data_IF_445114855166
#
_entry.id   IF_445114855166
#
_cell.length_a   1.000
_cell.length_b   1.000
_cell.length_c   1.000
_cell.angle_alpha   90.00
_cell.angle_beta   90.00
_cell.angle_gamma   90.00
#
_symmetry.space_group_name_H-M   'P 1'
#
loop_
_entity.id
_entity.type
_entity.pdbx_description
1 polymer ?
#
# COMPACT_ATOMS: atom_id res chain seq x y z
N UNK A 1 21.88 -14.83 4.04
CA UNK A 1 22.43 -13.81 4.66
C UNK A 1 22.28 -12.12 4.41
N UNK A 2 23.07 -12.23 2.96
CA UNK A 2 22.84 -10.43 2.63
C UNK A 2 21.33 -9.99 2.28
N UNK A 3 20.77 -11.36 1.65
CA UNK A 3 18.92 -10.82 1.31
C UNK A 3 18.39 -10.57 2.46
N UNK A 4 18.75 -11.08 3.38
CA UNK A 4 17.92 -11.26 5.24
C UNK A 4 17.89 -9.96 5.87
N UNK A 5 18.95 -9.12 5.24
CA UNK A 5 19.58 -8.09 6.05
C UNK A 5 19.15 -6.71 5.51
N UNK A 6 18.78 -6.97 3.75
CA UNK A 6 18.35 -6.36 2.94
C UNK A 6 16.89 -5.89 3.04
N UNK A 7 15.98 -7.07 3.47
CA UNK A 7 14.25 -7.40 3.59
C UNK A 7 14.02 -7.05 4.91
N UNK A 8 15.12 -7.43 5.95
CA UNK A 8 15.45 -6.12 7.42
C UNK A 8 15.07 -4.70 7.40
N UNK A 9 15.81 -3.95 6.61
CA UNK A 9 15.91 -2.70 6.57
C UNK A 9 14.75 -1.87 5.46
N UNK A 10 14.26 -2.69 4.56
CA UNK A 10 13.03 -2.16 3.51
C UNK A 10 11.85 -1.45 4.22
N UNK A 11 11.77 -1.99 5.50
CA UNK A 11 10.74 -1.38 6.79
C UNK A 11 11.40 -0.65 8.35
N UNK A 12 12.59 -0.52 7.66
CA UNK A 12 13.35 0.58 9.03
C UNK A 12 12.18 1.57 9.53
N UNK A 13 12.80 1.84 11.05
CA UNK A 13 11.81 3.15 11.44
C UNK A 13 12.43 4.45 9.86
N UNK A 14 13.52 4.43 9.75
CA UNK A 14 13.70 5.53 9.11
C UNK A 14 12.99 5.97 7.77
N UNK A 15 12.81 4.73 7.11
CA UNK A 15 12.06 4.53 5.54
C UNK A 15 11.09 4.82 6.53
N UNK A 16 9.99 3.91 7.07
CA UNK A 16 8.64 4.14 7.33
C UNK A 16 8.18 6.22 7.57
N UNK A 17 9.46 6.68 8.87
CA UNK A 17 9.14 8.11 9.03
C UNK A 17 8.95 8.78 7.19
N UNK A 18 9.99 8.14 6.81
CA UNK A 18 10.31 9.09 5.17
C UNK A 18 8.33 8.98 4.33
N UNK A 19 8.20 7.71 4.57
CA UNK A 19 6.80 7.93 3.70
C UNK A 19 5.59 8.36 4.52
N UNK A 20 5.70 8.38 5.93
CA UNK A 20 5.11 9.06 6.83
C UNK A 20 4.94 10.27 6.33
N UNK A 21 6.27 11.33 6.76
CA UNK A 21 6.27 12.68 6.54
C UNK A 21 6.15 12.85 5.01
N UNK A 22 6.29 12.12 4.16
CA UNK A 22 5.61 12.37 2.64
C UNK A 22 4.11 12.27 2.67
N UNK A 23 3.12 11.21 3.76
CA UNK A 23 1.73 11.45 3.54
C UNK A 23 1.70 12.75 4.27
N UNK A 24 2.03 13.03 5.29
CA UNK A 24 1.57 14.05 6.09
C UNK A 24 1.42 15.48 4.82
N UNK A 25 2.59 15.28 4.43
CA UNK A 25 2.43 17.02 3.15
C UNK A 25 1.03 16.77 2.28
N UNK A 26 0.65 15.66 2.30
CA UNK A 26 -0.92 16.16 1.94
C UNK A 26 -2.07 17.00 2.43
N UNK A 27 -2.68 18.02 2.40
CA UNK A 27 -3.84 18.85 2.72
C UNK A 27 -4.68 18.36 3.20
N UNK A 28 -5.06 16.84 2.28
CA UNK A 28 -6.49 15.51 2.82
C UNK A 28 -5.53 14.71 4.50
N UNK A 29 -4.43 14.74 4.56
CA UNK A 29 -3.88 13.58 5.63
C UNK A 29 -4.64 13.84 6.88
N UNK A 30 -4.66 12.86 7.57
CA UNK A 30 -5.41 12.79 9.07
C UNK A 30 -4.63 11.16 9.52
N UNK A 31 -4.40 11.71 10.67
CA UNK A 31 -4.05 10.50 11.58
C UNK A 31 -5.47 9.76 11.46
N UNK A 32 -5.51 8.69 11.17
CA UNK A 32 -6.55 7.78 11.14
C UNK A 32 -6.87 7.16 12.62
N UNK A 33 -7.89 7.07 13.34
CA UNK A 33 -8.28 6.59 14.67
C UNK A 33 -7.95 4.91 15.11
N UNK A 34 -6.84 4.88 16.33
CA UNK A 34 -6.28 3.71 16.94
C UNK A 34 -8.35 3.42 17.56
N UNK A 35 -9.03 2.43 17.56
CA UNK A 35 -10.14 2.21 18.06
C UNK A 35 -10.00 1.41 19.22
N UNK A 36 -10.24 1.53 20.66
CA UNK A 36 -9.98 0.85 22.09
C UNK A 36 -11.62 0.14 21.62
N UNK A 37 -11.29 -1.22 21.78
CA UNK A 37 -12.43 -2.15 21.57
C UNK A 37 -12.10 -3.24 23.53
N UNK A 38 -12.61 -1.68 24.36
CA UNK A 38 -12.47 -2.29 25.26
C UNK A 38 -13.71 -3.46 25.77
N UNK A 39 -15.10 -3.22 25.39
CA UNK A 39 -15.94 -4.46 25.57
C UNK A 39 -15.43 -5.88 25.15
N UNK A 40 -15.20 -5.72 23.96
CA UNK A 40 -14.76 -6.97 23.37
C UNK A 40 -12.97 -7.67 24.06
N UNK A 41 -12.19 -6.70 24.53
CA UNK A 41 -11.36 -7.04 24.95
C UNK A 41 -11.89 -7.95 26.48
N UNK A 42 -13.18 -7.06 27.41
CA UNK A 42 -13.80 -7.91 28.46
C UNK A 42 -14.33 -9.15 28.10
N UNK A 43 -15.26 -8.88 26.98
CA UNK A 43 -15.63 -10.26 26.82
C UNK A 43 -15.04 -11.74 26.39
N UNK A 44 -13.45 -11.27 26.22
CA UNK A 44 -12.05 -12.54 25.50
C UNK A 44 -11.73 -12.19 26.71
N UNK A 45 -11.55 -11.70 27.93
CA UNK A 45 -10.59 -11.44 29.06
C UNK A 45 -9.20 -11.27 28.92
N UNK A 46 -8.95 -10.19 27.82
CA UNK A 46 -7.72 -9.95 27.86
C UNK A 46 -7.93 -8.29 28.16
N UNK A 47 -6.25 -7.97 28.36
CA UNK A 47 -6.34 -6.67 28.73
C UNK A 47 -7.26 -5.89 28.14
N UNK A 48 -6.29 -5.49 26.51
CA UNK A 48 -6.96 -4.28 26.02
C UNK A 48 -7.25 -4.74 24.18
N UNK A 49 -7.39 -4.79 23.76
CA UNK A 49 -7.70 -4.50 22.34
C UNK A 49 -7.78 -3.56 21.63
N UNK A 50 -7.01 -3.27 20.28
CA UNK A 50 -6.80 -1.79 19.74
C UNK A 50 -7.21 -2.09 17.93
N UNK A 51 -7.91 -1.36 17.14
CA UNK A 51 -8.25 -1.43 16.01
C UNK A 51 -7.69 -0.45 15.46
N UNK A 52 -6.60 -0.34 14.53
CA UNK A 52 -6.69 0.34 13.48
C UNK A 52 -7.36 1.20 12.23
N UNK A 53 -8.34 1.92 12.28
CA UNK A 53 -9.07 2.31 11.69
C UNK A 53 -8.90 2.99 10.43
N UNK A 54 -8.67 2.07 9.26
CA UNK A 54 -8.41 2.95 7.97
C UNK A 54 -9.51 3.43 7.30
N UNK A 55 -10.65 3.17 7.49
CA UNK A 55 -12.20 3.87 6.92
C UNK A 55 -12.09 5.29 6.77
N UNK A 56 -11.00 5.71 7.45
CA UNK A 56 -10.96 7.60 7.68
C UNK A 56 -9.90 8.02 6.42
N UNK A 57 -8.74 7.06 5.79
CA UNK A 57 -8.03 7.44 5.39
C UNK A 57 -7.87 7.77 3.93
N UNK A 58 -7.56 9.56 3.97
CA UNK A 58 -7.69 10.29 2.88
C UNK A 58 -9.59 10.71 1.93
N UNK A 59 -10.73 10.24 2.84
CA UNK A 59 -11.68 10.13 2.43
C UNK A 59 -11.64 9.05 1.72
N UNK A 60 -11.01 7.88 1.11
CA UNK A 60 -11.40 7.05 0.20
C UNK A 60 -11.78 5.48 1.15
N UNK A 61 -12.15 5.50 2.23
CA UNK A 61 -12.65 4.60 3.09
C UNK A 61 -11.38 3.29 2.83
N UNK A 62 -10.37 3.20 2.80
CA UNK A 62 -9.36 2.15 2.62
C UNK A 62 -7.54 2.64 2.56
N UNK A 63 -6.82 1.70 3.06
CA UNK A 63 -5.60 2.28 3.94
C UNK A 63 -4.54 2.22 2.45
N UNK A 64 -4.83 1.66 0.99
CA UNK A 64 -4.49 1.40 -0.38
C UNK A 64 -3.87 2.34 -0.87
N UNK A 65 -4.52 3.17 -0.77
CA UNK A 65 -3.81 4.98 -0.98
C UNK A 65 -2.35 5.31 -1.30
N UNK A 66 -1.99 5.19 0.53
CA UNK A 66 -0.44 5.54 1.09
C UNK A 66 0.41 4.48 -0.03
N UNK A 67 -0.42 3.15 -0.25
CA UNK A 67 1.10 2.33 -0.92
C UNK A 67 0.85 3.17 -2.23
N UNK A 68 0.06 3.55 -3.16
CA UNK A 68 0.20 4.04 -4.36
C UNK A 68 0.65 5.13 -4.76
N UNK A 69 0.20 6.60 -3.37
CA UNK A 69 0.97 7.69 -3.65
C UNK A 69 2.34 7.26 -3.32
N UNK A 70 2.99 7.01 -2.40
CA UNK A 70 4.03 6.94 -2.19
C UNK A 70 4.89 5.92 -3.31
N UNK A 71 4.57 5.11 -3.60
CA UNK A 71 5.24 4.45 -4.42
C UNK A 71 5.63 5.78 -6.19
N UNK A 72 4.35 6.10 -6.46
CA UNK A 72 4.62 7.05 -7.49
C UNK A 72 5.59 8.31 -6.83
N UNK A 73 5.71 9.02 -5.76
CA UNK A 73 6.30 9.65 -5.52
C UNK A 73 7.54 9.40 -5.74
N UNK A 74 7.98 7.90 -4.82
CA UNK A 74 9.75 8.03 -5.30
C UNK A 74 9.83 7.28 -6.79
N UNK A 75 8.78 6.60 -7.61
CA UNK A 75 9.33 6.74 -8.66
C UNK A 75 9.26 7.97 -9.15
N UNK A 76 9.40 9.42 -9.05
CA UNK A 76 9.20 10.75 -9.48
C UNK A 76 10.27 11.35 -9.31
N UNK A 77 10.77 10.95 -7.42
CA UNK A 77 12.01 11.22 -7.41
C UNK A 77 13.13 10.71 -7.61
N UNK A 78 12.56 9.22 -8.00
CA UNK A 78 13.94 8.41 -8.77
C UNK A 78 14.34 9.16 -9.80
N UNK A 79 13.46 9.26 -10.57
CA UNK A 79 13.61 10.10 -12.57
C UNK A 79 14.46 11.00 -12.05
N UNK A 80 13.95 12.08 -11.07
CA UNK A 80 14.94 12.94 -10.94
C UNK A 80 16.02 13.20 -9.94
N UNK A 81 16.12 12.29 -9.91
CA UNK A 81 17.71 12.30 -8.91
C UNK A 81 17.64 12.27 -7.23
N UNK A 82 16.38 12.85 -7.10
CA UNK A 82 16.15 13.40 -5.69
C UNK A 82 15.95 12.03 -4.52
N UNK A 83 16.07 12.86 -3.28
CA UNK A 83 15.20 11.89 -2.14
C UNK A 83 13.76 12.39 -2.29
N UNK A 84 12.83 11.73 -1.74
CA UNK A 84 11.61 11.99 -2.01
C UNK A 84 11.34 12.64 -0.48
N UNK A 85 11.95 12.58 0.71
CA UNK A 85 12.28 14.08 1.50
C UNK A 85 12.16 15.70 0.57
N UNK A 86 12.56 15.63 -0.58
CA UNK A 86 12.78 16.86 -1.39
C UNK A 86 11.35 17.30 -2.07
N UNK A 87 10.87 16.04 -1.96
CA UNK A 87 9.28 16.50 -2.80
C UNK A 87 8.26 16.40 -2.09
N UNK A 88 7.82 16.78 -1.38
CA UNK A 88 6.26 16.63 -0.53
C UNK A 88 5.50 16.91 -1.81
N UNK A 89 4.21 17.05 -1.25
CA UNK A 89 3.42 17.12 -2.14
C UNK A 89 2.77 18.39 -2.88
N UNK A 90 3.40 19.67 -2.02
CA UNK A 90 3.12 20.74 -2.73
C UNK A 90 4.43 21.34 -3.85
N UNK A 91 5.64 20.11 -4.12
CA UNK A 91 6.10 20.51 -4.37
C UNK A 91 6.55 19.32 -6.03
N UNK A 92 5.76 18.11 -5.39
CA UNK A 92 4.90 17.21 -6.48
C UNK A 92 3.99 17.85 -7.92
N UNK A 93 2.82 18.27 -6.77
CA UNK A 93 1.89 19.10 -7.84
C UNK A 93 1.91 20.43 -8.18
N UNK A 94 3.26 21.20 -8.35
CA UNK A 94 3.89 22.37 -8.72
C UNK A 94 4.11 22.10 -10.46
N UNK A 95 3.78 23.82 -11.27
CA UNK A 95 4.08 23.43 -12.60
C UNK A 95 5.29 23.36 -12.91
N UNK A 96 6.12 24.14 -11.80
CA UNK A 96 7.42 23.86 -12.13
C UNK A 96 8.41 22.37 -12.32
N UNK A 97 7.33 21.03 -10.97
CA UNK A 97 8.01 20.05 -11.13
C UNK A 97 7.47 19.41 -12.44
N UNK A 98 5.93 20.03 -13.48
CA UNK A 98 5.29 19.43 -14.05
C UNK A 98 6.57 19.81 -15.41
N UNK A 99 7.01 21.05 -15.33
CA UNK A 99 8.01 21.03 -16.33
C UNK A 99 9.13 20.42 -16.61
N UNK A 100 9.81 19.81 -15.47
CA UNK A 100 10.83 19.60 -15.03
C UNK A 100 10.65 17.76 -15.29
N UNK A 101 9.47 17.28 -14.86
CA UNK A 101 9.37 15.95 -15.28
C UNK A 101 8.36 15.08 -16.12
N UNK A 102 7.59 16.63 -16.40
CA UNK A 102 6.42 15.86 -17.73
C UNK A 102 5.33 15.15 -17.03
N UNK A 103 4.53 14.54 -17.85
CA UNK A 103 3.49 14.37 -17.15
C UNK A 103 4.21 12.10 -17.36
N UNK A 104 3.71 11.34 -16.32
CA UNK A 104 3.70 9.95 -16.48
C UNK A 104 2.28 9.09 -16.26
N UNK A 105 1.79 8.23 -17.22
CA UNK A 105 1.01 7.34 -17.00
C UNK A 105 1.31 6.10 -16.17
N UNK A 106 0.07 5.94 -15.12
CA UNK A 106 0.22 4.83 -14.17
C UNK A 106 -0.88 4.07 -14.75
N UNK A 107 -0.44 3.02 -14.64
CA UNK A 107 -1.20 1.86 -14.95
C UNK A 107 -1.02 0.53 -13.68
N UNK A 108 -2.03 0.46 -13.86
CA UNK A 108 -2.81 -1.12 -12.72
C UNK A 108 -3.73 -1.84 -13.44
N UNK A 109 -3.46 -2.92 -12.72
CA UNK A 109 -5.23 -4.04 -12.74
C UNK A 109 -5.76 -4.00 -10.98
N UNK A 110 -7.04 -4.04 -10.89
CA UNK A 110 -7.55 -4.43 -9.86
C UNK A 110 -9.07 -4.38 -9.91
N UNK A 111 -9.57 -4.72 -8.24
CA UNK A 111 -10.90 -5.02 -7.98
C UNK A 111 -11.34 -4.18 -7.48
N UNK A 112 -10.73 -3.14 -6.89
CA UNK A 112 -11.34 -1.88 -6.17
C UNK A 112 -10.43 -1.17 -5.77
N UNK A 113 -9.81 -1.08 -4.61
CA UNK A 113 -9.03 -0.17 -3.84
C UNK A 113 -7.88 0.17 -4.16
N UNK A 114 -7.05 -0.38 -4.73
CA UNK A 114 -5.56 -0.15 -5.03
C UNK A 114 -5.87 0.83 -6.14
N UNK A 115 -6.73 0.25 -7.39
CA UNK A 115 -6.96 1.24 -8.49
C UNK A 115 -7.55 2.39 -8.15
N UNK A 116 -8.47 2.62 -7.48
CA UNK A 116 -8.52 3.79 -6.61
C UNK A 116 -7.58 4.91 -6.02
N UNK A 117 -6.97 4.60 -4.97
CA UNK A 117 -5.68 4.93 -4.40
C UNK A 117 -4.93 5.07 -5.86
N UNK A 118 -4.75 4.29 -6.40
CA UNK A 118 -3.51 4.59 -7.97
C UNK A 118 -4.20 5.94 -8.98
N UNK A 119 -5.65 5.80 -8.70
CA UNK A 119 -6.03 7.07 -9.72
C UNK A 119 -6.43 8.07 -8.81
N UNK A 120 -6.27 8.32 -7.42
CA UNK A 120 -6.99 9.75 -6.51
C UNK A 120 -4.84 10.30 -6.03
N UNK A 121 -4.09 9.35 -6.10
CA UNK A 121 -2.35 9.82 -6.01
C UNK A 121 -1.92 10.75 -7.31
N UNK A 122 -2.71 9.70 -8.55
CA UNK A 122 -2.09 10.49 -9.86
C UNK A 122 -2.85 11.77 -10.22
N UNK A 123 -4.23 11.61 -10.08
CA UNK A 123 -4.71 12.82 -10.03
C UNK A 123 -3.97 14.62 -9.47
N UNK A 124 -3.93 13.95 -7.88
CA UNK A 124 -3.52 15.01 -7.10
C UNK A 124 -2.10 15.72 -7.56
N UNK A 125 -1.31 14.39 -7.99
CA UNK A 125 0.02 14.71 -7.93
C UNK A 125 0.38 15.25 -9.91
N UNK A 126 -0.59 15.38 -10.34
CA UNK A 126 -1.27 16.35 -12.01
C UNK A 126 -0.47 15.43 -13.10
N UNK A 127 -0.84 13.44 -12.66
CA UNK A 127 -0.11 12.42 -13.40
C UNK A 127 -1.59 12.18 -14.13
N UNK A 128 -1.24 10.56 -15.02
CA UNK A 128 -2.65 10.04 -15.44
C UNK A 128 -2.39 8.95 -14.88
N UNK A 129 -3.59 8.14 -14.75
CA UNK A 129 -4.03 6.58 -14.36
C UNK A 129 -4.58 6.09 -15.25
N UNK A 130 -4.16 4.84 -15.94
CA UNK A 130 -5.02 3.86 -16.28
C UNK A 130 -5.26 2.51 -15.95
N UNK A 131 -6.56 2.19 -15.30
CA UNK A 131 -6.88 1.11 -14.48
C UNK A 131 -7.70 0.27 -15.42
N UNK A 132 -7.36 -1.09 -15.08
CA UNK A 132 -8.20 -2.37 -15.87
C UNK A 132 -8.71 -3.37 -15.04
N UNK A 133 -9.78 -3.59 -14.77
CA UNK A 133 -10.58 -4.26 -13.66
C UNK A 133 -10.96 -5.55 -14.41
N UNK A 134 -10.92 -6.57 -13.70
CA UNK A 134 -11.29 -8.12 -14.05
C UNK A 134 -13.17 -8.47 -14.47
N UNK A 135 -13.33 -9.43 -15.13
CA UNK A 135 -14.36 -9.57 -15.35
C UNK A 135 -15.31 -9.79 -14.18
N UNK A 136 -16.78 -9.61 -13.98
CA UNK A 136 -17.46 -9.98 -12.96
C UNK A 136 -17.16 -8.29 -11.77
N UNK A 137 -16.42 -7.07 -11.99
CA UNK A 137 -15.97 -6.31 -11.43
C UNK A 137 -17.46 -5.41 -11.08
N UNK A 138 -18.28 -5.13 -10.04
CA UNK A 138 -19.42 -4.07 -9.93
C UNK A 138 -19.21 -2.83 -10.32
N UNK A 139 -20.42 -2.64 -10.77
CA UNK A 139 -20.18 -0.76 -11.61
C UNK A 139 -19.86 -0.26 -10.23
N UNK A 140 -20.36 -0.09 -9.47
CA UNK A 140 -19.96 0.59 -8.08
C UNK A 140 -18.17 0.77 -7.89
N UNK A 141 -17.65 -0.32 -7.87
CA UNK A 141 -16.20 -0.36 -8.21
C UNK A 141 -15.87 0.71 -8.98
N UNK A 142 -15.97 0.31 -10.53
CA UNK A 142 -15.52 0.99 -11.43
C UNK A 142 -16.29 2.73 -11.61
N UNK A 143 -17.57 3.04 -10.91
CA UNK A 143 -17.60 4.56 -10.57
C UNK A 143 -17.14 5.34 -10.17
N UNK A 144 -16.32 4.45 -8.82
CA UNK A 144 -15.86 4.77 -7.94
C UNK A 144 -14.17 5.39 -8.00
N UNK A 145 -13.75 4.42 -9.25
CA UNK A 145 -12.24 4.60 -9.68
C UNK A 145 -12.42 5.76 -10.89
N UNK A 146 -13.21 5.84 -11.31
CA UNK A 146 -13.68 6.57 -12.29
C UNK A 146 -13.98 8.19 -12.26
N UNK A 147 -14.67 8.07 -10.96
CA UNK A 147 -14.60 9.50 -10.43
C UNK A 147 -13.15 10.43 -9.87
N UNK A 148 -12.20 9.21 -9.31
CA UNK A 148 -10.93 9.74 -8.97
C UNK A 148 -10.32 10.61 -10.26
N UNK A 149 -10.64 10.61 -11.43
CA UNK A 149 -10.43 11.14 -12.67
C UNK A 149 -9.08 9.94 -14.01
N UNK A 150 -9.57 8.39 -13.38
CA UNK A 150 -8.86 8.11 -13.85
C UNK A 150 -9.47 7.01 -15.51
N UNK A 151 -8.31 6.73 -16.33
CA UNK A 151 -9.19 6.16 -17.61
C UNK A 151 -9.55 4.84 -16.57
N UNK A 152 -10.75 4.20 -16.91
CA UNK A 152 -11.29 2.67 -16.56
C UNK A 152 -11.41 1.83 -17.32
N UNK A 153 -11.27 0.38 -17.51
CA UNK A 153 -12.62 -0.15 -18.38
C UNK A 153 -12.56 -1.33 -17.67
N UNK A 154 -13.58 -2.43 -17.98
CA UNK A 154 -13.81 -3.68 -17.45
C UNK A 154 -13.31 -4.25 -18.73
N UNK A 155 -12.79 -5.62 -18.08
CA UNK A 155 -11.79 -6.95 -19.06
C UNK A 155 -12.61 -8.05 -19.02
N UNK A 156 -13.23 -8.40 -20.47
CA UNK A 156 -13.25 -9.80 -20.31
C UNK A 156 -12.85 -10.92 -19.70
N UNK A 157 -11.32 -10.58 -19.22
CA UNK A 157 -11.12 -11.66 -18.60
C UNK A 157 -10.51 -11.52 -17.04
N UNK A 158 -9.75 -12.71 -16.55
CA UNK A 158 -9.38 -12.72 -14.93
C UNK A 158 -8.46 -11.69 -14.52
N UNK A 159 -8.22 -11.66 -13.05
CA UNK A 159 -7.44 -10.58 -12.67
C UNK A 159 -5.57 -10.76 -13.15
N UNK A 160 -5.18 -11.68 -13.20
CA UNK A 160 -3.77 -11.89 -13.67
C UNK A 160 -3.74 -11.75 -15.00
N UNK A 161 -4.82 -11.83 -15.82
CA UNK A 161 -4.50 -11.53 -17.34
C UNK A 161 -4.78 -9.77 -17.40
N UNK A 162 -5.41 -8.99 -16.10
CA UNK A 162 -5.85 -7.90 -16.39
C UNK A 162 -4.22 -7.26 -15.97
N UNK A 163 -3.63 -7.73 -15.10
CA UNK A 163 -2.16 -7.63 -14.91
C UNK A 163 -1.45 -7.62 -15.77
N UNK A 164 -1.04 -8.56 -16.54
CA UNK A 164 -0.69 -9.00 -17.76
C UNK A 164 -0.91 -7.77 -18.68
N UNK A 165 -2.45 -7.59 -19.37
CA UNK A 165 -2.62 -6.25 -20.04
C UNK A 165 -2.07 -5.11 -19.35
N UNK A 166 -1.99 -4.56 -18.34
CA UNK A 166 -1.63 -3.08 -17.75
C UNK A 166 0.12 -3.03 -17.72
N UNK A 167 0.39 -4.33 -17.91
CA UNK A 167 1.70 -4.37 -17.58
C UNK A 167 2.59 -4.55 -19.37
N UNK A 168 1.82 -5.09 -20.01
CA UNK A 168 2.29 -4.50 -21.37
C UNK A 168 1.77 -3.53 -21.94
N UNK A 169 0.65 -2.55 -21.80
CA UNK A 169 0.55 -1.24 -22.27
C UNK A 169 1.49 -0.34 -21.35
N UNK A 170 1.67 -0.54 -20.28
CA UNK A 170 2.61 0.38 -19.25
C UNK A 170 4.17 0.37 -20.50
N UNK A 171 4.25 -1.07 -20.66
CA UNK A 171 5.58 -1.10 -21.89
C UNK A 171 5.80 -0.50 -22.72
N UNK A 172 4.63 -0.22 -23.72
CA UNK A 172 4.25 0.42 -24.81
C UNK A 172 3.96 1.87 -24.85
N UNK A 173 3.71 2.51 -23.74
CA UNK A 173 3.59 4.26 -23.49
C UNK A 173 4.50 4.58 -23.38
N UNK A 174 5.00 5.74 -23.94
CA UNK A 174 5.75 6.51 -23.49
C UNK A 174 5.46 7.36 -21.89
N UNK A 175 6.56 6.86 -21.02
CA UNK A 175 6.08 7.19 -19.32
C UNK A 175 5.46 6.66 -18.79
N UNK A 176 5.12 5.30 -19.27
CA UNK A 176 4.23 4.51 -19.42
C UNK A 176 4.84 3.59 -17.85
N UNK A 177 4.03 3.80 -16.66
CA UNK A 177 4.53 2.95 -15.33
C UNK A 177 3.78 1.86 -14.68
N UNK A 178 3.63 0.75 -14.80
CA UNK A 178 2.83 -0.14 -13.93
C UNK A 178 3.49 0.08 -12.48
N UNK A 179 2.13 0.20 -11.55
CA UNK A 179 1.89 0.48 -10.22
C UNK A 179 1.11 -0.66 -9.99
N UNK A 180 1.56 -2.19 -9.19
CA UNK A 180 0.66 -2.79 -8.84
C UNK A 180 1.72 -3.62 -7.48
N UNK A 181 0.84 -3.61 -6.56
CA UNK A 181 0.88 -4.27 -5.13
C UNK A 181 1.14 -5.89 -5.01
N UNK A 182 1.48 -6.72 -6.39
CA UNK A 182 1.65 -8.07 -6.47
C UNK A 182 3.41 -7.37 -7.06
N UNK A 183 4.75 -8.76 -6.49
CA UNK A 183 5.78 -8.79 -6.79
C UNK A 183 5.41 -9.67 -7.81
N UNK A 184 6.97 -9.50 -8.58
CA UNK A 184 6.91 -10.88 -9.56
C UNK A 184 8.71 -10.86 -10.13
N UNK A 185 9.50 -11.62 -10.36
CA UNK A 185 10.73 -11.75 -10.86
C UNK A 185 11.30 -10.88 -11.58
N UNK A 186 11.76 -9.83 -11.53
CA UNK A 186 11.97 -8.08 -12.03
C UNK A 186 11.32 -7.07 -11.72
N UNK A 187 10.15 -7.47 -10.74
CA UNK A 187 9.13 -6.27 -10.47
C UNK A 187 9.05 -6.14 -8.88
N UNK A 188 10.42 -5.83 -8.12
CA UNK A 188 10.29 -5.88 -6.72
C UNK A 188 10.71 -4.27 -6.73
N UNK A 189 10.77 -3.57 -6.89
CA UNK A 189 11.13 -2.50 -6.49
C UNK A 189 9.75 -1.29 -5.85
N UNK A 190 9.36 -1.26 -7.17
CA UNK A 190 7.56 -0.63 -6.97
C UNK A 190 6.87 -1.29 -6.33
N UNK A 191 6.61 -2.54 -5.81
CA UNK A 191 6.17 -3.09 -4.50
C UNK A 191 6.89 -2.66 -3.20
N UNK A 192 8.02 -2.80 -3.28
CA UNK A 192 8.64 -2.51 -2.15
C UNK A 192 8.86 -0.98 -1.51
N UNK A 193 8.06 -0.53 -2.12
CA UNK A 193 7.63 1.36 -2.12
C UNK A 193 6.18 1.54 -1.77
N UNK A 194 5.50 0.44 -2.21
CA UNK A 194 4.31 0.28 -1.69
C UNK A 194 4.37 -0.18 -0.41
N UNK A 195 4.90 -1.20 -0.09
CA UNK A 195 5.01 -1.69 0.71
C UNK A 195 5.31 -0.37 2.52
N UNK A 196 6.61 0.23 2.20
CA UNK A 196 7.22 1.34 2.98
C UNK A 196 5.74 2.03 2.84
N UNK A 197 5.24 2.90 1.89
CA UNK A 197 4.05 3.26 2.26
C UNK A 197 2.94 3.09 3.29
N UNK A 198 2.70 1.85 3.18
CA UNK A 198 1.81 1.48 4.05
C UNK A 198 2.28 1.21 5.50
N UNK A 199 3.71 1.26 5.60
CA UNK A 199 4.03 1.34 6.82
C UNK A 199 4.07 2.65 7.81
N UNK A 200 3.14 3.96 6.77
CA UNK A 200 2.46 4.80 7.95
C UNK A 200 1.29 4.67 9.00
N UNK A 201 0.77 3.94 8.27
CA UNK A 201 -0.69 3.39 9.21
C UNK A 201 -0.13 2.49 10.24
N UNK A 202 1.06 1.92 10.42
CA UNK A 202 1.82 1.33 11.16
C UNK A 202 2.57 2.24 12.43
N UNK A 203 2.96 2.63 11.78
CA UNK A 203 3.77 3.71 12.65
C UNK A 203 2.44 4.96 13.74
N UNK A 204 1.67 5.34 13.16
CA UNK A 204 0.63 5.69 13.32
C UNK A 204 0.17 5.29 14.62
N UNK A 205 -0.31 3.95 14.36
CA UNK A 205 -0.66 2.95 15.12
C UNK A 205 0.52 2.85 16.43
N UNK A 206 1.42 2.36 16.51
CA UNK A 206 2.54 2.38 17.53
C UNK A 206 2.88 3.74 18.21
N UNK A 207 2.92 4.83 17.45
CA UNK A 207 2.75 5.89 18.53
C UNK A 207 1.18 6.55 19.11
N UNK A 208 0.32 5.83 18.24
CA UNK A 208 -1.06 5.92 19.31
C UNK A 208 -1.62 4.93 20.65
N UNK A 209 -0.36 3.54 20.29
CA UNK A 209 -0.36 2.76 21.33
C UNK A 209 0.25 3.63 22.54
N UNK A 210 1.39 4.22 21.95
CA UNK A 210 2.15 4.98 23.23
C UNK A 210 1.73 6.14 23.97
N UNK A 211 1.00 6.95 23.22
CA UNK A 211 0.04 7.58 23.90
C UNK A 211 -1.16 7.47 24.91
N UNK A 212 -1.51 5.49 24.80
CA UNK A 212 -2.43 4.78 25.52
C UNK A 212 -1.48 4.57 26.43
N UNK A 213 -0.15 4.90 26.95
CA UNK A 213 0.76 3.93 27.49
C UNK A 213 1.02 2.76 27.59
N UNK A 214 0.56 2.16 26.59
CA UNK A 214 1.04 0.96 25.56
C UNK A 214 2.30 1.13 25.55
N UNK A 215 3.66 0.17 26.03
CA UNK A 215 4.47 0.59 25.74
C UNK A 215 4.91 -0.22 23.99
N UNK A 216 4.01 -1.66 23.70
CA UNK A 216 4.51 -2.32 23.08
C UNK A 216 3.23 -3.64 22.83
N UNK A 217 2.71 -3.71 21.76
CA UNK A 217 1.55 -4.76 21.69
C UNK A 217 2.18 -6.21 21.80
N UNK A 218 1.41 -7.16 22.45
CA UNK A 218 1.62 -8.74 22.70
C UNK A 218 1.21 -9.31 21.44
N UNK A 219 0.53 -9.17 20.66
CA UNK A 219 0.02 -9.40 19.50
C UNK A 219 -0.30 -8.30 18.32
N UNK A 220 -0.30 -8.71 17.19
CA UNK A 220 -0.38 -8.42 16.00
C UNK A 220 -1.66 -8.85 14.94
N UNK A 221 -2.85 -8.75 14.76
CA UNK A 221 -3.32 -8.97 13.40
C UNK A 221 -3.36 -8.41 12.78
N UNK A 222 -3.03 -8.86 11.11
CA UNK A 222 -3.05 -8.33 10.07
C UNK A 222 -3.78 -8.73 8.98
N UNK A 223 -4.36 -9.04 8.20
CA UNK A 223 -4.96 -9.75 7.02
C UNK A 223 -4.22 -9.50 5.95
N UNK A 224 -4.21 -10.80 5.30
CA UNK A 224 -3.54 -10.42 4.14
C UNK A 224 -4.52 -11.13 2.54
N UNK A 225 -4.49 -10.46 1.55
CA UNK A 225 -4.44 -11.05 0.36
C UNK A 225 -3.22 -11.17 -0.21
N UNK A 226 -2.81 -9.95 -0.98
CA UNK A 226 -1.55 -10.28 -1.95
C UNK A 226 -0.42 -10.11 -1.08
N UNK A 227 -0.17 -9.88 -0.11
CA UNK A 227 0.38 -9.64 0.78
C UNK A 227 1.62 -8.81 1.26
N UNK A 228 1.24 -7.57 0.34
CA UNK A 228 1.73 -6.48 1.05
C UNK A 228 1.77 -5.65 2.39
N UNK A 229 0.61 -5.32 2.69
CA UNK A 229 -0.11 -4.95 3.89
C UNK A 229 0.72 -5.91 4.81
N UNK A 230 0.30 -7.14 5.02
CA UNK A 230 1.18 -8.15 5.92
C UNK A 230 2.83 -7.51 5.89
N UNK A 231 3.00 -8.08 4.84
CA UNK A 231 4.88 -7.52 4.82
C UNK A 231 5.09 -6.40 5.51
N UNK A 232 4.59 -5.18 5.11
CA UNK A 232 4.53 -4.17 6.11
C UNK A 232 4.26 -3.81 7.18
N UNK A 233 3.52 -4.28 7.68
CA UNK A 233 2.80 -4.97 9.44
C UNK A 233 4.16 -5.81 10.20
N UNK A 234 4.63 -7.14 9.27
CA UNK A 234 5.50 -7.82 10.43
C UNK A 234 6.72 -6.97 9.94
N UNK A 235 7.51 -6.66 9.48
CA UNK A 235 8.43 -5.73 8.86
C UNK A 235 9.11 -4.72 9.91
N UNK A 236 7.58 -3.91 9.83
CA UNK A 236 8.00 -2.61 10.74
C UNK A 236 7.96 -3.41 12.54
N UNK A 237 7.18 -4.08 12.61
CA UNK A 237 7.47 -4.77 14.58
C UNK A 237 8.12 -5.66 14.63
N UNK A 238 8.68 -6.73 13.73
CA UNK A 238 9.86 -7.59 13.94
C UNK A 238 11.15 -6.25 14.16
N UNK A 239 11.48 -5.19 12.88
CA UNK A 239 12.81 -4.21 13.18
C UNK A 239 12.59 -3.34 14.42
N UNK A 240 11.11 -3.06 14.74
CA UNK A 240 11.18 -1.93 15.84
C UNK A 240 11.32 -2.46 17.32
N UNK A 241 10.95 -3.60 17.29
CA UNK A 241 11.20 -4.46 18.33
C UNK A 241 11.55 -6.13 18.70
N UNK A 242 12.95 -5.72 17.81
CA UNK A 242 13.68 -6.65 17.39
C UNK A 242 14.59 -7.95 18.61
N UNK A 243 14.56 -7.46 19.87
CA UNK A 243 14.81 -8.31 21.20
C UNK A 243 13.67 -8.58 21.45
N UNK A 244 12.28 -8.47 21.49
CA UNK A 244 11.22 -8.93 22.16
C UNK A 244 9.84 -8.47 21.28
N UNK A 245 10.00 -9.30 20.07
CA UNK A 245 8.83 -9.20 19.11
C UNK A 245 7.58 -9.78 19.39
N UNK A 246 6.64 -8.78 18.98
CA UNK A 246 4.85 -9.28 19.39
C UNK A 246 4.71 -10.33 18.40
N UNK A 247 4.14 -11.41 19.22
CA UNK A 247 3.24 -12.62 18.10
C UNK A 247 2.48 -11.90 17.09
N UNK A 248 2.95 -12.10 15.84
CA UNK A 248 2.52 -11.57 14.34
C UNK A 248 1.40 -12.86 14.41
N UNK A 249 0.11 -12.22 13.57
CA UNK A 249 -0.68 -13.32 12.98
C UNK A 249 -1.48 -12.87 12.12
N UNK A 250 -1.19 -13.54 10.95
CA UNK A 250 -1.47 -13.20 9.60
C UNK A 250 -2.37 -14.21 9.10
N UNK A 251 -3.85 -13.53 9.30
CA UNK A 251 -5.16 -14.05 8.58
C UNK A 251 -5.12 -13.69 7.20
N UNK A 252 -5.93 -15.15 6.39
CA UNK A 252 -6.27 -15.11 5.14
C UNK A 252 -7.80 -15.43 5.21
N UNK A 253 -8.52 -15.17 4.80
CA UNK A 253 -9.97 -15.90 4.06
C UNK A 253 -10.11 -16.71 3.48
N UNK A 254 -10.38 -18.37 4.14
CA UNK A 254 -10.21 -19.33 3.43
C UNK A 254 -10.23 -19.54 1.99
N UNK A 255 -11.38 -18.50 1.78
CA UNK A 255 -11.56 -18.30 -0.02
C UNK A 255 -10.51 -18.33 -0.84
N UNK A 256 -9.52 -17.38 0.12
CA UNK A 256 -8.08 -17.11 -0.54
C UNK A 256 -7.30 -18.27 -0.50
N UNK A 257 -7.06 -19.33 -0.14
CA UNK A 257 -6.13 -20.12 -0.08
C UNK A 257 -6.60 -20.89 -1.52
N UNK A 258 -7.57 -20.96 -1.90
CA UNK A 258 -8.06 -21.71 -3.00
C UNK A 258 -7.54 -20.68 -4.42
N UNK A 259 -7.33 -19.59 -4.38
CA UNK A 259 -7.18 -18.78 -5.43
C UNK A 259 -5.95 -18.58 -5.62
N UNK A 260 -5.01 -18.17 -4.31
CA UNK A 260 -4.10 -17.83 -4.62
C UNK A 260 -2.86 -19.09 -4.58
N UNK A 261 -1.78 -19.12 -5.03
CA UNK A 261 -0.71 -20.42 -5.20
C UNK A 261 -0.35 -20.06 -4.03
N UNK A 262 -0.14 -20.55 -3.07
CA UNK A 262 0.32 -20.34 -1.71
C UNK A 262 2.02 -21.41 -1.79
N UNK A 263 3.23 -20.58 -1.17
CA UNK A 263 4.06 -21.73 -1.57
C UNK A 263 3.93 -22.97 -0.64
N UNK A 264 3.03 -22.94 -0.15
CA UNK A 264 2.81 -24.77 0.73
C UNK A 264 2.13 -25.36 -0.79
N UNK A 265 1.14 -24.78 -1.25
CA UNK A 265 0.62 -26.41 -2.50
C UNK A 265 1.91 -26.19 -3.83
N UNK A 266 2.67 -25.52 -3.87
CA UNK A 266 3.76 -26.41 -4.37
C UNK A 266 4.45 -27.52 -3.71
N UNK A 267 4.22 -27.36 -2.31
CA UNK A 267 4.96 -29.09 -1.57
C UNK A 267 3.74 -29.73 -1.68
N UNK A 268 3.02 -29.70 -2.16
CA UNK A 268 2.20 -30.86 -2.15
C UNK A 268 2.15 -31.63 -3.54
N UNK A 269 2.61 -31.08 -4.35
CA UNK A 269 2.57 -31.40 -5.57
C UNK A 269 3.52 -32.56 -5.89
N UNK A 270 4.55 -33.35 -5.27
CA UNK A 270 5.43 -33.86 -5.66
C UNK A 270 5.38 -35.14 -4.59
#
# INVERSE_FOLDING_TARGET
AASDVYKRQLMSEENVKKANEFHRSFPQYSVTPLQNLSSLAKYLGVKNIFCKDESYRFGLNAFKVLGGSYAMGRYIAKELGRDISELPYNALSSDKLREEFGQATFFTATDGNHGRGVAWAAKRLGQKAVVRMPKGTTKTRFDNIAKEGATVTIEEVNYDDCVRMAAAEAAKTEHGIIVQDTAWDGYEEIPSWIMQGYGTLVLEADQQLKEMGVERPTHVFVQAGVGSLAGAVVGYFAHKYKDNPPVMAVCEASCLLYTSPSPRDKRQSR
#
